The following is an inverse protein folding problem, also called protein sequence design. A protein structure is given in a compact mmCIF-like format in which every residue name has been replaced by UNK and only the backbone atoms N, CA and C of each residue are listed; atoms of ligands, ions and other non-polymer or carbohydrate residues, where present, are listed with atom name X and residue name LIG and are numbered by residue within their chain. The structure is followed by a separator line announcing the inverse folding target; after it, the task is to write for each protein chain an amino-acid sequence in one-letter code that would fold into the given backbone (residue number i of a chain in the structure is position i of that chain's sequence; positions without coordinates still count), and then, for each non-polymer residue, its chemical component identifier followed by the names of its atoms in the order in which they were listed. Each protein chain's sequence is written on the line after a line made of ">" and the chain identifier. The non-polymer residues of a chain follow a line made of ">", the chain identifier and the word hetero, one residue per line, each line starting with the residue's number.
data_IF_912536193347
#
_entry.id   IF_912536193347
#
_cell.length_a   1.000
_cell.length_b   1.000
_cell.length_c   1.000
_cell.angle_alpha   90.00
_cell.angle_beta   90.00
_cell.angle_gamma   90.00
#
_symmetry.space_group_name_H-M   'P 1'
#
loop_
_entity.id
_entity.type
_entity.pdbx_description
1 polymer ?
#
# COMPACT_ATOMS: atom_id res chain seq x y z
N UNK A 1 50.16 -59.63 1.40
CA UNK A 1 49.02 -60.42 2.72
C UNK A 1 49.20 -59.92 3.78
N UNK A 2 48.25 -59.22 4.42
CA UNK A 2 48.29 -59.36 5.91
C UNK A 2 46.76 -58.68 6.20
N UNK A 3 46.09 -59.14 6.84
CA UNK A 3 44.86 -59.28 7.78
C UNK A 3 44.92 -60.31 8.30
N UNK A 4 45.00 -60.18 10.41
CA UNK A 4 43.85 -59.69 10.46
C UNK A 4 44.12 -59.13 11.98
N UNK A 5 43.01 -58.20 12.24
CA UNK A 5 42.21 -58.41 13.96
C UNK A 5 41.63 -57.12 13.94
N UNK A 6 39.98 -57.52 14.31
CA UNK A 6 38.99 -56.52 14.41
C UNK A 6 38.89 -55.78 15.51
N UNK A 7 38.11 -54.78 15.73
CA UNK A 7 37.05 -53.67 16.25
C UNK A 7 36.07 -53.41 15.90
N UNK A 8 34.99 -54.08 16.30
CA UNK A 8 33.65 -52.98 16.89
C UNK A 8 33.03 -51.68 16.56
N UNK A 9 31.82 -52.25 15.34
CA UNK A 9 31.31 -51.19 14.59
C UNK A 9 30.38 -50.60 15.97
N UNK A 10 30.62 -50.32 17.07
CA UNK A 10 29.50 -49.54 17.96
C UNK A 10 28.65 -48.92 16.91
N UNK A 11 27.33 -49.04 16.96
CA UNK A 11 26.14 -48.12 16.22
C UNK A 11 25.77 -47.35 18.06
N UNK A 12 26.51 -46.10 17.55
CA UNK A 12 25.45 -45.00 18.37
C UNK A 12 24.27 -45.38 18.65
N UNK A 13 23.92 -45.49 19.72
CA UNK A 13 21.83 -45.20 19.27
C UNK A 13 21.58 -44.18 18.93
N UNK A 14 20.47 -43.81 18.29
CA UNK A 14 19.86 -42.70 17.73
C UNK A 14 19.25 -41.93 18.92
N UNK A 15 20.17 -40.55 19.25
CA UNK A 15 19.38 -39.82 20.02
C UNK A 15 17.46 -39.45 20.14
N UNK A 16 17.06 -39.82 20.61
CA UNK A 16 15.63 -39.66 20.38
C UNK A 16 15.53 -38.09 20.38
N UNK A 17 15.35 -37.83 19.36
CA UNK A 17 14.71 -35.89 19.01
C UNK A 17 13.27 -35.87 19.24
N UNK A 18 13.20 -34.77 20.66
CA UNK A 18 11.82 -34.71 21.01
C UNK A 18 11.28 -34.19 19.90
N UNK A 19 9.78 -34.21 20.07
CA UNK A 19 8.82 -33.91 18.43
C UNK A 19 8.40 -32.47 18.79
N UNK A 20 9.42 -31.61 19.56
CA UNK A 20 9.37 -30.44 19.39
C UNK A 20 10.57 -29.64 18.87
N UNK A 21 11.46 -30.53 18.45
CA UNK A 21 12.72 -29.95 18.32
C UNK A 21 12.78 -29.38 16.06
N UNK A 22 11.78 -30.64 15.63
CA UNK A 22 11.11 -31.10 14.38
C UNK A 22 10.51 -29.93 13.81
N UNK A 23 9.60 -29.18 14.69
CA UNK A 23 8.92 -28.50 14.05
C UNK A 23 9.21 -26.97 14.31
N UNK A 24 10.09 -26.64 15.22
CA UNK A 24 11.08 -25.84 15.36
C UNK A 24 11.71 -25.31 14.64
N UNK A 25 12.85 -26.25 13.92
CA UNK A 25 14.16 -26.44 12.75
C UNK A 25 13.00 -26.31 11.32
N UNK A 26 12.03 -26.74 11.56
CA UNK A 26 10.98 -26.76 9.67
C UNK A 26 10.51 -25.00 10.02
N UNK A 27 10.16 -24.65 10.92
CA UNK A 27 9.65 -23.08 10.84
C UNK A 27 10.97 -22.04 10.64
N UNK A 28 11.73 -22.54 10.99
CA UNK A 28 13.41 -21.83 10.78
C UNK A 28 13.44 -21.39 9.47
N UNK A 29 13.97 -22.74 9.06
CA UNK A 29 13.91 -23.30 7.44
C UNK A 29 13.40 -22.37 6.75
N UNK A 30 11.86 -22.67 6.68
CA UNK A 30 11.16 -21.42 5.90
C UNK A 30 10.73 -20.21 5.96
N UNK A 31 11.20 -19.80 7.05
CA UNK A 31 11.43 -18.46 7.39
C UNK A 31 12.72 -17.77 6.79
N UNK A 32 14.11 -18.61 6.67
CA UNK A 32 15.33 -18.10 6.08
C UNK A 32 15.14 -18.22 4.60
N UNK A 33 14.47 -19.11 4.36
CA UNK A 33 14.26 -18.72 2.61
C UNK A 33 13.32 -18.27 2.00
N UNK A 34 12.28 -17.86 3.00
CA UNK A 34 11.62 -16.27 2.51
C UNK A 34 11.77 -15.15 2.49
N UNK A 35 12.75 -15.26 4.12
CA UNK A 35 13.82 -13.87 3.93
C UNK A 35 14.72 -13.81 2.79
N UNK A 36 14.82 -14.47 1.87
CA UNK A 36 16.02 -14.47 1.22
C UNK A 36 15.64 -14.52 -0.37
N UNK A 37 14.32 -14.31 -0.55
CA UNK A 37 13.54 -14.03 -2.08
C UNK A 37 12.67 -12.73 -1.83
N UNK A 38 13.77 -11.80 -1.48
CA UNK A 38 13.06 -10.57 -1.97
C UNK A 38 13.64 -9.69 -1.94
N UNK A 39 15.46 -9.58 -2.43
CA UNK A 39 16.51 -8.46 -3.01
C UNK A 39 16.59 -9.93 -4.02
N UNK A 40 17.00 -9.53 -5.05
CA UNK A 40 16.86 -7.99 -6.03
C UNK A 40 16.11 -8.54 -7.44
N UNK A 41 15.33 -8.00 -7.83
CA UNK A 41 14.52 -7.64 -9.28
C UNK A 41 15.25 -6.35 -9.92
N UNK A 42 16.79 -6.25 -9.89
CA UNK A 42 18.14 -5.91 -11.06
C UNK A 42 17.16 -5.90 -12.43
N UNK A 43 16.11 -5.22 -12.81
CA UNK A 43 15.70 -5.21 -14.09
C UNK A 43 17.02 -4.74 -15.08
N UNK A 44 17.32 -5.67 -15.79
CA UNK A 44 18.85 -5.63 -16.39
C UNK A 44 18.35 -4.50 -17.77
N UNK A 45 18.84 -3.09 -17.83
CA UNK A 45 19.20 -2.57 -19.12
C UNK A 45 20.02 -3.33 -20.11
N UNK A 46 19.26 -4.27 -21.46
CA UNK A 46 19.73 -4.77 -22.26
C UNK A 46 21.04 -3.77 -22.84
N UNK A 47 21.70 -4.09 -23.91
CA UNK A 47 22.98 -3.63 -24.89
C UNK A 47 22.19 -2.62 -25.15
N UNK A 48 23.04 -1.41 -24.94
CA UNK A 48 22.75 0.34 -25.46
C UNK A 48 23.20 0.05 -26.60
N UNK A 49 22.26 -0.14 -28.13
CA UNK A 49 22.84 0.75 -29.33
C UNK A 49 23.23 1.99 -29.65
N UNK A 50 23.87 2.71 -29.93
CA UNK A 50 24.50 4.03 -30.68
C UNK A 50 23.16 5.17 -31.60
N UNK A 51 23.20 5.89 -30.78
CA UNK A 51 21.47 6.23 -31.43
C UNK A 51 21.94 8.14 -31.77
N UNK A 52 21.33 8.55 -32.64
CA UNK A 52 21.34 9.87 -33.16
C UNK A 52 20.82 11.01 -31.71
N UNK A 53 21.85 12.19 -31.01
CA UNK A 53 21.54 12.32 -29.85
C UNK A 53 20.60 13.79 -30.10
N UNK A 54 20.90 14.18 -31.42
CA UNK A 54 19.93 15.37 -31.40
C UNK A 54 18.47 15.73 -31.93
N UNK A 55 18.29 14.13 -32.27
CA UNK A 55 16.73 13.77 -32.11
C UNK A 55 16.06 13.62 -31.22
N UNK A 56 15.30 14.90 -31.16
CA UNK A 56 14.38 15.48 -29.93
C UNK A 56 12.87 15.07 -30.50
N UNK A 57 12.14 14.26 -29.40
CA UNK A 57 10.65 14.12 -29.64
C UNK A 57 9.96 14.03 -28.23
N UNK A 58 8.35 14.52 -28.51
CA UNK A 58 7.90 15.15 -27.12
C UNK A 58 7.92 13.78 -26.11
N UNK A 59 7.70 12.45 -26.34
CA UNK A 59 7.40 11.12 -25.84
C UNK A 59 8.58 10.69 -25.27
N UNK A 60 9.82 11.34 -25.60
CA UNK A 60 11.32 10.66 -24.88
C UNK A 60 11.67 9.93 -26.34
N UNK A 61 13.32 9.78 -26.36
CA UNK A 61 13.83 9.28 -27.49
C UNK A 61 14.04 7.84 -26.93
N UNK A 62 15.14 7.07 -27.34
CA UNK A 62 16.26 5.84 -27.24
C UNK A 62 16.72 5.87 -25.75
N UNK A 63 15.99 4.70 -25.24
CA UNK A 63 16.61 4.62 -23.24
C UNK A 63 16.77 5.77 -22.47
N UNK A 64 15.88 6.47 -22.53
CA UNK A 64 15.97 8.04 -21.61
C UNK A 64 15.68 7.96 -20.34
N UNK A 65 16.68 7.69 -19.33
CA UNK A 65 16.62 7.98 -18.02
C UNK A 65 17.11 9.42 -17.78
N UNK A 66 16.01 10.16 -17.60
CA UNK A 66 16.64 11.28 -17.29
C UNK A 66 16.75 11.21 -16.19
N UNK A 67 17.83 12.60 -14.96
CA UNK A 67 18.62 12.63 -13.63
C UNK A 67 16.98 12.68 -12.77
N UNK A 68 16.60 13.68 -13.60
CA UNK A 68 15.42 14.21 -12.50
C UNK A 68 14.11 13.93 -12.53
N UNK A 69 13.91 12.66 -12.76
CA UNK A 69 12.43 11.54 -13.41
C UNK A 69 11.68 11.61 -12.32
N UNK A 70 11.94 12.03 -10.80
CA UNK A 70 11.44 11.89 -9.57
C UNK A 70 10.66 13.14 -9.67
N UNK A 71 11.54 14.22 -9.64
CA UNK A 71 11.27 15.62 -9.80
C UNK A 71 9.58 16.28 -10.26
N UNK A 72 10.01 15.44 -11.87
CA UNK A 72 9.51 15.98 -12.70
C UNK A 72 7.93 15.52 -12.78
N UNK A 73 7.79 13.75 -12.26
CA UNK A 73 6.85 13.03 -12.17
C UNK A 73 6.34 13.87 -11.12
N UNK A 74 6.51 14.11 -10.11
CA UNK A 74 5.88 14.90 -8.73
C UNK A 74 5.27 15.98 -9.30
N UNK A 75 6.01 17.36 -9.70
CA UNK A 75 5.48 18.15 -10.40
C UNK A 75 4.11 17.78 -11.28
N UNK A 76 4.26 17.18 -12.16
CA UNK A 76 3.26 16.83 -12.98
C UNK A 76 2.02 15.92 -12.18
N UNK A 77 2.20 15.20 -10.89
CA UNK A 77 1.34 14.30 -10.59
C UNK A 77 0.69 15.30 -9.24
N UNK A 78 1.39 16.28 -8.86
CA UNK A 78 0.84 17.43 -7.88
C UNK A 78 -0.18 18.74 -8.94
N UNK A 79 0.07 19.19 -10.03
CA UNK A 79 -0.26 19.27 -10.88
C UNK A 79 -2.21 19.20 -11.12
N UNK A 80 -1.99 17.59 -11.74
CA UNK A 80 -3.24 17.20 -11.76
C UNK A 80 -3.97 16.99 -10.27
N UNK A 81 -3.25 16.52 -9.50
CA UNK A 81 -3.99 16.35 -8.28
C UNK A 81 -4.33 17.49 -7.73
N UNK A 82 -3.97 19.01 -7.72
CA UNK A 82 -4.77 20.20 -7.57
C UNK A 82 -6.25 20.41 -8.24
N UNK A 83 -5.70 20.25 -9.48
CA UNK A 83 -6.54 20.26 -10.95
C UNK A 83 -7.86 19.72 -10.19
N UNK A 84 -7.99 18.33 -10.17
CA UNK A 84 -8.57 17.32 -10.16
C UNK A 84 -9.47 17.68 -8.49
N UNK A 85 -9.02 18.04 -7.60
CA UNK A 85 -9.21 18.47 -6.20
C UNK A 85 -10.59 19.97 -6.55
N UNK A 86 -9.84 21.03 -7.04
CA UNK A 86 -10.25 21.90 -7.77
C UNK A 86 -12.14 21.69 -8.44
N UNK A 87 -11.93 21.20 -9.26
CA UNK A 87 -13.03 20.50 -10.26
C UNK A 87 -14.07 19.30 -9.53
N UNK A 88 -13.22 18.63 -8.42
CA UNK A 88 -14.36 18.01 -7.55
C UNK A 88 -15.01 18.68 -6.44
N UNK A 89 -14.19 19.35 -5.53
CA UNK A 89 -14.70 20.20 -4.55
C UNK A 89 -15.55 21.19 -5.19
N UNK A 90 -15.84 22.06 -6.71
CA UNK A 90 -16.41 22.35 -7.66
C UNK A 90 -18.14 21.87 -7.82
N UNK A 91 -17.40 20.70 -8.26
CA UNK A 91 -18.74 19.50 -8.57
C UNK A 91 -19.60 18.93 -7.40
N UNK A 92 -18.98 18.99 -6.76
CA UNK A 92 -19.82 18.36 -5.19
C UNK A 92 -20.43 19.68 -4.51
N UNK A 93 -19.79 20.53 -4.74
CA UNK A 93 -20.64 22.35 -4.20
C UNK A 93 -21.77 22.47 -4.79
N UNK A 94 -21.72 21.96 -6.46
CA UNK A 94 -22.98 21.99 -7.14
C UNK A 94 -23.74 20.98 -7.41
N UNK A 95 -23.88 19.71 -6.83
CA UNK A 95 -24.48 18.79 -6.42
C UNK A 95 -25.94 18.78 -5.35
N UNK A 96 -26.71 19.16 -6.30
CA UNK A 96 -28.10 18.93 -5.36
C UNK A 96 -28.71 17.92 -5.57
N UNK A 97 -29.15 16.71 -4.72
CA UNK A 97 -30.40 15.47 -4.34
C UNK A 97 -31.90 16.44 -3.96
N UNK A 98 -32.38 15.59 -4.92
CA UNK A 98 -33.93 16.63 -4.34
C UNK A 98 -34.29 15.93 -3.09
N UNK A 99 -33.79 14.41 -3.37
CA UNK A 99 -34.59 12.94 -2.56
C UNK A 99 -32.90 12.66 -1.41
N UNK A 100 -33.59 12.23 -0.06
CA UNK A 100 -32.24 12.00 0.60
C UNK A 100 -32.57 10.55 0.64
N UNK A 101 -31.09 9.68 0.36
CA UNK A 101 -30.72 8.27 0.60
C UNK A 101 -31.47 7.80 1.72
N UNK A 102 -32.34 6.37 1.10
CA UNK A 102 -32.79 5.67 2.25
C UNK A 102 -31.78 4.61 2.91
N UNK A 103 -30.89 4.80 2.50
CA UNK A 103 -29.54 3.57 3.05
C UNK A 103 -28.04 4.66 2.95
N UNK A 104 -27.37 4.64 3.84
CA UNK A 104 -26.04 5.19 4.06
C UNK A 104 -25.14 5.02 2.64
N UNK A 105 -24.95 5.95 2.38
CA UNK A 105 -24.13 5.72 0.91
C UNK A 105 -22.56 6.54 0.91
N UNK A 106 -21.25 6.28 0.29
CA UNK A 106 -20.19 6.92 0.69
C UNK A 106 -20.27 8.19 0.43
N UNK A 107 -20.96 8.76 -0.68
CA UNK A 107 -20.82 9.79 -1.86
C UNK A 107 -21.85 11.02 -0.34
N UNK A 108 -22.14 10.81 1.12
CA UNK A 108 -22.94 11.15 2.14
C UNK A 108 -22.00 12.06 2.48
N UNK A 109 -20.55 11.47 2.68
CA UNK A 109 -19.50 12.38 3.33
C UNK A 109 -18.77 13.48 2.52
N UNK A 110 -19.01 13.77 1.56
CA UNK A 110 -18.51 14.76 0.82
C UNK A 110 -19.76 15.84 0.19
N UNK A 111 -21.15 15.63 0.70
CA UNK A 111 -22.57 16.21 -0.16
C UNK A 111 -22.50 17.40 0.92
N UNK A 112 -22.41 18.45 0.34
CA UNK A 112 -23.18 19.96 1.35
C UNK A 112 -24.32 19.52 2.01
N UNK A 113 -25.01 18.86 1.54
CA UNK A 113 -27.30 18.54 2.24
C UNK A 113 -26.89 18.52 3.34
N UNK A 114 -25.73 16.59 3.62
CA UNK A 114 -25.83 16.03 4.79
C UNK A 114 -25.11 16.37 5.58
N UNK A 115 -24.12 17.17 5.47
CA UNK A 115 -22.85 17.75 6.30
C UNK A 115 -23.87 19.43 7.05
N UNK A 116 -24.94 19.83 6.26
CA UNK A 116 -25.30 21.15 7.16
C UNK A 116 -26.47 20.38 7.58
N UNK A 117 -27.08 19.55 7.56
CA UNK A 117 -28.04 18.60 7.95
C UNK A 117 -27.56 18.15 9.57
N UNK A 118 -26.29 17.74 9.43
CA UNK A 118 -25.80 17.35 10.54
C UNK A 118 -24.99 18.57 11.72
N UNK A 119 -24.75 19.41 10.96
CA UNK A 119 -24.38 20.63 12.06
C UNK A 119 -25.56 21.31 12.54
N UNK A 120 -27.20 21.11 12.11
CA UNK A 120 -27.66 21.59 12.41
C UNK A 120 -28.25 20.91 13.53
N UNK A 121 -28.39 19.34 13.18
CA UNK A 121 -28.55 18.68 14.20
C UNK A 121 -28.11 18.43 15.73
N UNK A 122 -26.54 18.84 15.26
CA UNK A 122 -25.33 18.93 16.50
C UNK A 122 -26.35 20.33 17.12
N UNK A 123 -26.38 21.61 16.59
CA UNK A 123 -26.52 22.69 17.16
C UNK A 123 -27.95 22.67 17.91
N UNK A 124 -28.65 21.82 17.72
CA UNK A 124 -29.83 21.88 17.99
C UNK A 124 -29.64 20.96 19.75
N UNK A 125 -29.49 19.89 19.50
CA UNK A 125 -29.13 18.99 20.13
C UNK A 125 -28.06 19.96 21.71
N UNK A 126 -26.54 20.14 21.19
CA UNK A 126 -26.23 21.24 21.87
C UNK A 126 -27.24 22.32 22.77
N UNK A 127 -27.60 22.75 22.21
CA UNK A 127 -29.06 23.89 22.34
C UNK A 127 -29.98 23.59 23.12
N UNK A 128 -30.31 22.16 23.40
CA UNK A 128 -31.29 22.08 24.03
C UNK A 128 -30.63 21.15 25.58
N UNK A 129 -29.59 20.59 25.10
CA UNK A 129 -28.37 20.44 26.75
C UNK A 129 -28.20 21.68 27.52
N UNK A 130 -28.10 22.84 26.70
CA UNK A 130 -27.35 24.22 27.43
C UNK A 130 -28.81 24.86 28.00
N UNK A 131 -29.97 24.90 27.65
CA UNK A 131 -31.12 25.21 28.46
C UNK A 131 -31.54 24.37 28.55
N UNK A 132 -32.60 23.69 29.60
CA UNK A 132 -33.24 22.59 29.90
C UNK A 132 -34.66 23.41 30.44
N UNK A 133 -35.28 23.46 28.96
CA UNK A 133 -36.51 24.15 28.88
C UNK A 133 -37.57 23.03 29.90
N UNK A 134 -38.14 23.94 31.58
CA UNK A 134 -38.61 23.59 32.64
C UNK A 134 -40.12 23.36 32.14
N UNK A 135 -40.36 22.77 31.60
CA UNK A 135 -41.93 22.40 30.98
C UNK A 135 -42.58 22.69 32.44
N UNK A 136 -43.50 23.46 33.34
CA UNK A 136 -44.52 24.11 34.00
C UNK A 136 -45.66 23.48 33.92
#
# INVERSE_FOLDING_TARGET
>A
MSCPRGGNYELRPPIRLHPNTIIIKQWYAFVLVVAWTHTDTLQGGGGRYPYPKYVWSPAGGWWVQPSNWKANTAVVATGIFAIAYLVGSLSAAREQRPIAPKKWIPSMLWAKQFQEAEKVRFIKISLSKAHPFQES
#
